data_IF_378350044140
#
_entry.id   IF_378350044140
#
_cell.length_a   1.000
_cell.length_b   1.000
_cell.length_c   1.000
_cell.angle_alpha   90.00
_cell.angle_beta   90.00
_cell.angle_gamma   90.00
#
_symmetry.space_group_name_H-M   'P 1'
#
loop_
_entity.id
_entity.type
_entity.pdbx_description
1 polymer ?
#
# COMPACT_ATOMS: atom_id res chain seq x y z
N UNK A 1 -7.61 -2.73 -21.05
CA UNK A 1 -6.87 -0.95 -21.49
C UNK A 1 -7.24 -0.26 -23.02
N UNK A 2 -7.61 -1.63 -23.74
CA UNK A 2 -8.02 -1.08 -25.04
C UNK A 2 -9.41 -0.22 -25.65
N UNK A 3 -10.08 -0.84 -24.43
CA UNK A 3 -11.39 -0.10 -23.81
C UNK A 3 -11.08 1.20 -23.42
N UNK A 4 -10.18 1.96 -22.60
CA UNK A 4 -9.79 3.10 -22.06
C UNK A 4 -9.97 4.04 -23.37
N UNK A 5 -8.74 3.22 -24.28
CA UNK A 5 -8.51 4.36 -25.35
C UNK A 5 -9.18 4.18 -26.72
N UNK A 6 -10.07 3.13 -26.79
CA UNK A 6 -11.38 3.07 -27.51
C UNK A 6 -12.00 4.29 -26.81
N UNK A 7 -12.94 4.46 -25.75
CA UNK A 7 -13.40 5.25 -25.05
C UNK A 7 -12.88 6.74 -25.34
N UNK A 8 -11.76 6.70 -25.05
CA UNK A 8 -11.24 8.50 -25.00
C UNK A 8 -11.35 8.98 -26.04
N UNK A 9 -10.88 7.71 -27.58
CA UNK A 9 -10.43 8.36 -29.16
C UNK A 9 -11.96 8.51 -29.24
N UNK A 10 -13.14 7.98 -28.99
CA UNK A 10 -14.59 7.94 -29.35
C UNK A 10 -14.99 9.55 -28.90
N UNK A 11 -14.07 9.74 -27.60
CA UNK A 11 -14.99 10.87 -26.78
C UNK A 11 -14.17 12.13 -27.46
N UNK A 12 -12.77 11.88 -27.81
CA UNK A 12 -12.23 12.85 -29.41
C UNK A 12 -13.25 13.10 -30.61
N UNK A 13 -13.33 12.24 -30.80
CA UNK A 13 -14.11 12.51 -31.99
C UNK A 13 -15.28 12.91 -31.85
N UNK A 14 -16.43 12.11 -30.75
CA UNK A 14 -17.61 13.19 -30.75
C UNK A 14 -17.84 14.44 -29.96
N UNK A 15 -16.77 15.23 -29.34
CA UNK A 15 -16.90 16.54 -28.41
C UNK A 15 -16.83 17.20 -29.79
N UNK A 16 -16.51 17.22 -30.72
CA UNK A 16 -16.58 17.93 -32.25
C UNK A 16 -17.95 18.26 -32.54
N UNK A 17 -18.56 17.56 -32.17
CA UNK A 17 -20.31 18.72 -32.27
C UNK A 17 -20.31 19.63 -31.18
N UNK A 18 -19.62 19.96 -30.26
CA UNK A 18 -19.83 21.12 -29.43
C UNK A 18 -19.25 22.23 -30.23
N UNK A 19 -17.80 22.16 -30.92
CA UNK A 19 -17.32 23.21 -31.38
C UNK A 19 -18.02 23.31 -33.01
N UNK A 20 -18.46 22.78 -33.48
CA UNK A 20 -19.55 23.14 -34.82
C UNK A 20 -20.68 23.43 -34.53
N UNK A 21 -21.18 23.07 -33.63
CA UNK A 21 -22.45 23.66 -33.21
C UNK A 21 -22.70 25.11 -32.12
N UNK A 22 -21.24 25.84 -31.99
CA UNK A 22 -21.15 27.49 -31.79
C UNK A 22 -21.07 27.22 -30.18
N UNK A 23 -21.19 25.92 -29.38
CA UNK A 23 -21.33 25.90 -28.08
C UNK A 23 -19.82 26.27 -27.34
N UNK A 24 -18.82 26.14 -28.09
CA UNK A 24 -17.52 25.69 -27.60
C UNK A 24 -16.38 26.12 -28.94
N UNK A 25 -16.27 27.16 -29.34
CA UNK A 25 -15.53 27.59 -30.58
C UNK A 25 -14.18 27.69 -30.30
N UNK A 26 -13.61 28.08 -28.97
CA UNK A 26 -11.70 28.22 -28.41
C UNK A 26 -11.32 26.96 -27.54
N UNK A 27 -12.40 25.78 -28.35
CA UNK A 27 -11.71 24.29 -27.62
C UNK A 27 -11.85 23.75 -27.02
N UNK A 28 -10.98 22.63 -26.34
CA UNK A 28 -11.36 21.36 -25.47
C UNK A 28 -9.87 21.74 -24.81
N UNK A 29 -9.71 22.37 -23.96
CA UNK A 29 -8.48 22.78 -23.29
C UNK A 29 -9.29 23.08 -21.61
N UNK A 30 -10.00 21.84 -21.38
CA UNK A 30 -10.55 21.90 -19.76
C UNK A 30 -9.61 20.90 -18.87
N UNK A 31 -9.22 21.15 -17.79
CA UNK A 31 -8.53 20.80 -17.08
C UNK A 31 -8.49 19.13 -16.61
N UNK A 32 -10.02 18.80 -16.57
CA UNK A 32 -10.17 17.74 -16.79
C UNK A 32 -10.11 17.06 -18.07
N UNK A 33 -10.55 17.05 -19.48
CA UNK A 33 -10.55 16.85 -20.63
C UNK A 33 -9.23 16.46 -20.83
N UNK A 34 -8.06 17.15 -20.50
CA UNK A 34 -6.75 16.97 -20.93
C UNK A 34 -5.73 16.04 -19.73
N UNK A 35 -6.32 15.82 -18.98
CA UNK A 35 -5.97 14.78 -17.73
C UNK A 35 -6.30 13.76 -18.49
N UNK A 36 -7.49 13.24 -19.44
CA UNK A 36 -7.79 11.67 -19.55
C UNK A 36 -6.93 10.92 -20.29
N UNK A 37 -6.55 11.55 -20.78
CA UNK A 37 -5.32 11.22 -21.89
C UNK A 37 -4.02 10.53 -20.61
N UNK A 38 -3.48 11.49 -19.98
CA UNK A 38 -2.76 10.32 -18.57
C UNK A 38 -3.29 9.68 -18.43
N UNK A 39 -4.51 8.78 -18.15
CA UNK A 39 -4.79 8.11 -17.16
C UNK A 39 -4.65 6.36 -17.69
N UNK A 40 -4.15 6.09 -18.79
CA UNK A 40 -3.21 4.54 -18.78
C UNK A 40 -2.21 4.93 -18.00
N UNK A 41 -1.38 5.96 -18.54
CA UNK A 41 -0.12 5.87 -18.05
C UNK A 41 -0.32 6.00 -16.46
N UNK A 42 -1.30 6.89 -15.54
CA UNK A 42 -1.40 7.08 -14.35
C UNK A 42 -1.79 5.33 -13.68
N UNK A 43 -2.69 4.64 -14.35
CA UNK A 43 -3.38 3.80 -14.33
C UNK A 43 -2.06 2.25 -14.07
N UNK A 44 -1.48 2.79 -14.80
CA UNK A 44 0.05 1.70 -15.03
C UNK A 44 1.16 2.09 -13.94
N UNK A 45 1.25 3.52 -13.64
CA UNK A 45 2.35 3.76 -12.97
C UNK A 45 1.83 3.75 -11.60
N UNK A 46 0.87 3.93 -11.22
CA UNK A 46 0.10 4.13 -9.98
C UNK A 46 -1.17 3.51 -9.24
N UNK A 47 -1.63 2.64 -10.38
CA UNK A 47 -2.94 2.16 -10.26
C UNK A 47 -4.00 2.51 -9.96
N UNK A 48 -3.77 3.97 -10.12
CA UNK A 48 -4.86 5.11 -9.83
C UNK A 48 -5.73 5.65 -11.52
N UNK A 49 -6.61 5.25 -10.88
CA UNK A 49 -7.66 5.28 -12.00
C UNK A 49 -8.40 6.66 -12.48
N UNK A 50 -8.39 7.68 -11.41
CA UNK A 50 -8.40 9.08 -11.40
C UNK A 50 -7.65 10.05 -11.51
N UNK A 51 -6.58 9.40 -11.15
CA UNK A 51 -5.29 10.56 -10.65
C UNK A 51 -4.93 9.66 -9.31
N UNK A 52 -3.67 10.64 -8.94
CA UNK A 52 -3.13 10.25 -7.70
C UNK A 52 -4.28 11.60 -6.83
N UNK A 53 -4.78 10.93 -5.43
CA UNK A 53 -5.11 11.73 -4.79
C UNK A 53 -4.38 12.25 -3.82
N UNK A 54 -4.56 13.64 -3.02
CA UNK A 54 -3.87 14.01 -1.97
C UNK A 54 -4.01 12.47 -0.65
N UNK A 55 -5.23 11.85 -0.60
CA UNK A 55 -5.55 10.32 0.55
C UNK A 55 -4.16 10.18 0.20
N UNK A 56 -3.30 9.26 -0.98
CA UNK A 56 -2.28 8.60 -1.13
C UNK A 56 -1.14 8.91 -0.58
N UNK A 57 -0.89 10.84 -0.65
CA UNK A 57 0.45 10.60 0.03
C UNK A 57 0.34 11.13 1.27
N UNK A 58 -1.67 11.76 1.94
CA UNK A 58 -1.49 12.08 2.87
C UNK A 58 -1.69 11.22 3.58
N UNK A 59 -1.83 9.78 3.68
CA UNK A 59 -2.33 8.17 4.37
C UNK A 59 -0.83 8.01 4.35
N UNK A 60 0.29 7.81 3.56
CA UNK A 60 1.89 7.63 3.56
C UNK A 60 2.19 8.96 4.78
N UNK A 61 1.88 10.19 4.62
CA UNK A 61 2.43 11.43 5.31
C UNK A 61 1.92 11.00 6.73
N UNK A 62 1.09 10.64 6.91
CA UNK A 62 0.21 10.31 8.70
C UNK A 62 1.36 9.28 9.69
N UNK A 63 1.25 8.27 8.87
CA UNK A 63 2.42 7.02 9.07
C UNK A 63 3.80 7.59 8.93
N UNK A 64 4.11 7.96 8.40
CA UNK A 64 5.77 8.56 8.54
C UNK A 64 6.17 9.87 9.16
N UNK A 65 5.12 10.61 9.27
CA UNK A 65 5.69 11.79 9.70
C UNK A 65 4.72 12.24 11.07
N UNK A 66 3.06 12.38 10.72
CA UNK A 66 2.66 12.71 11.77
C UNK A 66 2.51 11.84 12.92
N UNK A 67 2.38 10.81 12.80
CA UNK A 67 2.32 9.64 13.95
C UNK A 67 4.07 9.24 14.43
N UNK A 68 4.97 9.22 14.22
CA UNK A 68 6.77 9.42 14.73
C UNK A 68 6.54 10.75 15.37
N UNK A 69 5.79 11.77 14.79
CA UNK A 69 6.16 13.17 14.94
C UNK A 69 5.25 13.27 16.78
N UNK A 70 4.14 13.01 16.74
CA UNK A 70 3.34 12.62 17.87
C UNK A 70 3.80 11.71 19.05
N UNK A 71 4.89 10.89 18.59
CA UNK A 71 5.43 9.66 19.71
C UNK A 71 6.91 10.64 20.26
N UNK A 72 7.57 10.93 19.28
CA UNK A 72 8.58 11.87 19.40
C UNK A 72 8.18 12.63 20.52
N UNK A 73 9.44 13.37 21.67
CA UNK A 73 9.57 14.11 22.76
C UNK A 73 9.55 15.67 21.98
N UNK A 74 10.04 15.94 20.85
CA UNK A 74 10.06 16.77 20.62
C UNK A 74 11.44 17.28 20.22
N UNK A 75 11.89 17.24 20.99
CA UNK A 75 13.85 18.11 20.80
C UNK A 75 14.19 17.24 20.41
N UNK A 76 14.98 17.42 19.00
CA UNK A 76 15.79 17.11 18.29
C UNK A 76 14.88 15.99 17.65
N UNK A 77 13.67 16.00 16.84
CA UNK A 77 12.63 15.09 16.70
C UNK A 77 12.98 14.57 15.55
N UNK A 78 13.66 14.71 14.75
CA UNK A 78 13.61 14.47 13.21
C UNK A 78 14.81 13.38 13.59
N UNK A 79 15.75 13.39 14.29
CA UNK A 79 16.45 11.56 14.29
C UNK A 79 15.38 10.67 14.89
N UNK A 80 15.19 11.26 15.72
CA UNK A 80 13.49 10.37 16.89
C UNK A 80 12.55 9.76 15.71
N UNK A 81 12.01 10.80 14.70
CA UNK A 81 11.42 10.31 13.41
C UNK A 81 11.89 9.03 12.69
N UNK A 82 13.07 9.61 12.24
CA UNK A 82 13.41 8.71 11.52
C UNK A 82 13.91 7.21 11.93
N UNK A 83 14.61 7.38 12.96
CA UNK A 83 14.67 5.74 13.88
C UNK A 83 13.28 5.16 14.27
N UNK A 84 12.55 5.85 14.53
CA UNK A 84 11.21 5.51 13.94
C UNK A 84 10.44 4.40 13.27
N UNK A 85 10.76 5.14 11.78
CA UNK A 85 10.12 4.56 10.88
C UNK A 85 11.15 3.63 10.35
N UNK A 86 12.22 3.52 10.81
CA UNK A 86 13.70 2.46 10.23
C UNK A 86 13.11 1.33 11.05
N UNK A 87 12.66 1.18 12.60
CA UNK A 87 12.78 -0.04 13.37
C UNK A 87 11.01 -0.52 12.97
N UNK A 88 10.46 0.44 12.24
CA UNK A 88 8.70 -0.34 12.35
C UNK A 88 8.87 -1.05 10.91
N UNK A 89 9.93 -0.37 9.90
CA UNK A 89 9.74 -1.25 8.79
C UNK A 89 10.28 -2.53 8.84
N UNK A 90 11.83 -2.37 9.76
CA UNK A 90 12.56 -3.29 10.10
C UNK A 90 11.67 -4.53 10.77
N UNK A 91 10.49 -4.08 11.63
CA UNK A 91 9.92 -4.81 12.06
C UNK A 91 8.87 -5.57 11.39
N UNK A 92 8.10 -4.95 10.30
CA UNK A 92 6.84 -5.41 9.05
C UNK A 92 7.70 -6.84 8.14
N UNK A 93 9.14 -5.95 7.89
CA UNK A 93 9.96 -6.94 6.97
C UNK A 93 9.84 -8.42 7.74
N UNK A 94 10.65 -8.28 9.30
CA UNK A 94 10.70 -9.24 9.84
C UNK A 94 9.46 -10.23 10.45
N UNK A 95 8.41 -9.57 9.78
CA UNK A 95 6.80 -10.40 10.41
C UNK A 95 7.02 -11.24 8.91
N UNK A 96 6.77 -10.51 7.96
CA UNK A 96 6.87 -11.29 6.73
C UNK A 96 7.60 -12.37 6.93
N UNK A 97 8.95 -11.85 7.06
CA UNK A 97 9.61 -13.37 6.87
C UNK A 97 9.73 -14.62 7.63
N UNK A 98 9.22 -14.18 9.12
CA UNK A 98 9.05 -15.54 9.92
C UNK A 98 7.62 -15.77 9.46
N UNK A 99 6.83 -15.48 9.36
CA UNK A 99 5.37 -15.72 8.72
C UNK A 99 5.70 -16.77 7.97
N UNK A 100 6.49 -16.40 6.42
CA UNK A 100 7.14 -17.36 5.54
C UNK A 100 7.63 -18.46 5.70
N UNK A 101 8.29 -18.63 7.07
CA UNK A 101 8.78 -19.43 7.40
C UNK A 101 7.81 -20.92 8.29
N UNK A 102 6.67 -20.14 8.55
CA UNK A 102 5.51 -20.40 9.40
C UNK A 102 6.12 -20.57 10.84
N UNK A 103 7.00 -20.02 11.58
CA UNK A 103 7.09 -18.94 13.00
C UNK A 103 6.37 -18.39 13.32
N UNK A 104 5.19 -18.37 13.01
CA UNK A 104 4.41 -17.20 13.22
C UNK A 104 2.66 -17.99 13.36
N UNK A 105 2.51 -18.87 13.48
CA UNK A 105 1.26 -20.09 12.98
C UNK A 105 0.66 -20.12 14.39
N UNK A 106 1.06 -20.22 15.18
CA UNK A 106 0.37 -20.70 16.20
C UNK A 106 0.67 -19.60 17.21
N UNK A 107 -0.42 -19.41 18.27
CA UNK A 107 -0.30 -17.98 19.17
C UNK A 107 0.64 -18.93 20.52
N UNK A 108 1.22 -17.98 21.19
CA UNK A 108 1.78 -18.71 22.62
C UNK A 108 0.76 -19.02 23.50
N UNK A 109 -0.78 -18.44 23.62
CA UNK A 109 -1.87 -19.08 24.70
C UNK A 109 -1.61 -20.16 24.01
N UNK A 110 -1.92 -20.90 22.59
CA UNK A 110 -2.06 -22.28 22.21
C UNK A 110 -1.37 -22.67 22.57
N UNK A 111 0.34 -22.56 22.95
CA UNK A 111 1.40 -23.50 23.30
C UNK A 111 1.13 -23.53 24.82
N UNK A 112 1.30 -22.56 25.46
CA UNK A 112 0.87 -22.65 26.69
C UNK A 112 -0.01 -23.71 27.42
N UNK A 113 -1.63 -23.07 26.48
CA UNK A 113 -2.28 -24.68 26.51
C UNK A 113 -2.45 -25.79 26.08
N UNK A 114 -1.51 -26.53 25.14
CA UNK A 114 -1.00 -27.90 24.94
C UNK A 114 -0.18 -28.00 26.40
N UNK A 115 0.58 -27.18 27.25
CA UNK A 115 1.28 -27.93 27.94
C UNK A 115 0.45 -27.90 29.06
N UNK A 116 -0.74 -27.49 29.22
CA UNK A 116 -1.21 -27.22 30.77
C UNK A 116 -2.34 -28.62 30.60
N UNK A 117 -2.71 -29.00 28.94
CA UNK A 117 -3.84 -29.76 29.19
C UNK A 117 -3.45 -31.09 27.98
N UNK A 118 -2.40 -32.05 27.69
CA UNK A 118 -2.07 -32.63 27.03
C UNK A 118 -3.11 -33.39 25.98
N UNK A 119 -4.01 -33.60 26.39
CA UNK A 119 -5.10 -34.64 26.01
C UNK A 119 -5.99 -33.41 24.79
N UNK A 120 -5.58 -32.35 24.84
CA UNK A 120 -6.27 -31.16 23.98
C UNK A 120 -6.02 -31.68 22.44
N UNK A 121 -7.22 -31.63 21.41
CA UNK A 121 -6.89 -31.98 20.09
C UNK A 121 -5.46 -31.71 19.31
N UNK A 122 -4.30 -32.21 18.99
CA UNK A 122 -2.79 -31.74 18.51
C UNK A 122 -3.40 -31.82 17.17
N UNK A 123 -3.68 -30.82 16.28
CA UNK A 123 -3.75 -30.80 14.68
C UNK A 123 -2.31 -31.21 14.26
N UNK A 124 -1.07 -30.73 14.43
CA UNK A 124 0.17 -31.36 14.10
C UNK A 124 0.06 -32.84 13.95
N UNK A 125 -0.64 -33.52 14.42
CA UNK A 125 -0.34 -35.44 14.38
C UNK A 125 -1.30 -35.84 13.30
N UNK A 126 -1.74 -34.78 12.19
CA UNK A 126 -2.59 -35.29 11.34
C UNK A 126 -1.26 -34.87 10.09
N UNK A 127 -1.34 -36.02 9.44
CA UNK A 127 -0.45 -36.10 7.66
C UNK A 127 -0.78 -35.43 6.78
N UNK A 128 -0.13 -35.64 5.36
CA UNK A 128 -0.38 -34.61 4.43
C UNK A 128 -1.45 -33.34 4.66
N UNK A 129 -0.94 -32.12 4.84
CA UNK A 129 -1.92 -31.28 5.25
C UNK A 129 -2.53 -31.14 4.13
N UNK A 130 -4.49 -31.15 3.78
CA UNK A 130 -4.89 -30.60 2.76
C UNK A 130 -5.09 -29.33 2.87
N UNK A 131 -5.66 -28.18 1.42
CA UNK A 131 -5.19 -26.73 2.05
C UNK A 131 -6.39 -26.26 2.72
N UNK A 132 -5.84 -25.28 3.62
CA UNK A 132 -6.67 -24.76 4.28
C UNK A 132 -7.26 -22.94 4.12
N UNK A 133 -8.32 -22.55 3.82
CA UNK A 133 -8.34 -21.20 2.78
C UNK A 133 -7.57 -19.99 3.48
N UNK A 134 -7.08 -19.28 2.25
CA UNK A 134 -6.55 -17.92 2.49
C UNK A 134 -7.62 -17.10 3.43
N UNK A 135 -7.30 -16.85 4.74
CA UNK A 135 -8.21 -16.06 5.30
C UNK A 135 -7.46 -14.77 4.25
N UNK A 136 -8.37 -13.97 3.88
CA UNK A 136 -8.25 -12.50 3.37
C UNK A 136 -8.52 -11.83 4.47
N UNK A 137 -7.08 -11.22 5.08
CA UNK A 137 -7.41 -9.71 6.16
C UNK A 137 -7.75 -8.72 5.05
N UNK A 138 -8.65 -8.47 4.70
CA UNK A 138 -8.79 -7.47 3.67
C UNK A 138 -8.31 -5.90 5.22
N UNK A 139 -7.06 -5.75 5.03
CA UNK A 139 -6.58 -4.32 4.93
C UNK A 139 -5.85 -4.13 4.05
N UNK A 140 -6.78 -3.89 2.79
CA UNK A 140 -6.39 -2.27 1.83
C UNK A 140 -5.82 -1.59 2.08
N UNK A 141 -4.32 -1.71 2.54
CA UNK A 141 -3.59 -1.02 2.45
C UNK A 141 -2.73 -0.88 1.04
N UNK A 142 -3.28 0.13 0.13
CA UNK A 142 -2.58 0.38 -1.11
C UNK A 142 -1.47 1.22 -1.05
N UNK A 143 -0.45 0.88 0.06
CA UNK A 143 0.77 1.59 -0.51
C UNK A 143 1.31 0.75 -1.24
N UNK A 144 1.88 1.30 -2.65
CA UNK A 144 2.70 0.56 -3.52
C UNK A 144 3.88 -0.04 -2.93
N UNK A 145 3.95 -1.00 -3.39
CA UNK A 145 4.50 -2.14 -3.34
C UNK A 145 6.31 -1.88 -3.51
N UNK A 146 7.34 -1.34 -2.72
CA UNK A 146 8.18 -0.66 -2.72
C UNK A 146 9.31 -1.55 -1.86
N UNK A 147 8.58 -2.64 -1.55
CA UNK A 147 9.39 -3.68 -0.35
C UNK A 147 10.09 -4.57 -1.11
N UNK A 148 11.60 -4.08 -1.41
CA UNK A 148 12.54 -5.03 -2.17
C UNK A 148 13.32 -5.38 -0.99
N UNK A 149 12.54 -6.76 -0.23
CA UNK A 149 13.00 -7.36 0.69
C UNK A 149 14.61 -7.63 1.40
N UNK A 150 15.62 -7.27 0.26
CA UNK A 150 16.93 -7.05 0.06
C UNK A 150 17.49 -5.47 1.26
N UNK A 151 16.57 -4.42 1.03
CA UNK A 151 17.54 -3.08 0.77
C UNK A 151 17.17 -3.02 2.94
N UNK A 152 17.59 -3.22 3.74
CA UNK A 152 17.25 -2.58 5.06
C UNK A 152 17.75 -1.05 4.84
N UNK A 153 16.60 -0.62 4.81
CA UNK A 153 17.38 1.42 4.90
C UNK A 153 17.73 1.69 6.40
N UNK A 154 19.40 2.29 6.62
CA UNK A 154 19.83 2.32 7.46
C UNK A 154 20.50 3.89 7.60
N UNK A 155 19.64 4.31 9.04
CA UNK A 155 19.98 6.05 9.30
C UNK A 155 20.93 6.23 10.19
N UNK A 156 22.52 6.60 9.49
CA UNK A 156 22.82 6.83 10.44
C UNK A 156 22.97 8.91 11.18
N UNK A 157 23.15 8.63 11.98
CA UNK A 157 22.79 9.96 12.69
C UNK A 157 23.78 11.17 13.10
N UNK A 158 24.70 11.91 12.43
CA UNK A 158 25.66 12.73 12.39
C UNK A 158 25.70 12.97 13.89
N UNK A 159 26.43 12.58 15.08
CA UNK A 159 26.31 13.97 16.35
C UNK A 159 26.94 15.15 15.72
N UNK A 160 25.54 16.33 15.95
CA UNK A 160 26.04 17.41 16.19
C UNK A 160 27.21 18.20 17.49
#
# INVERSE_FOLDING_TARGET
MNHLNDALARFHQYREVFRVGGVREEGFSLPRQHSMVHYEKRIWDFAAPNGLCSSITESKHIKAVKEPWRRSNRYEALGQMLLTNQRMDKLAISRVHFENRGMLKDTCLREAQLLLDPQAPNPRRRGPQAELPKRTSQDKDNGGDLDNPALLAEVTLSKG
#
